data_IF_352280749002
#
_entry.id   IF_352280749002
#
_cell.length_a   1.000
_cell.length_b   1.000
_cell.length_c   1.000
_cell.angle_alpha   90.00
_cell.angle_beta   90.00
_cell.angle_gamma   90.00
#
_symmetry.space_group_name_H-M   'P 1'
#
loop_
_entity.id
_entity.type
_entity.pdbx_description
1 polymer ?
#
# COMPACT_ATOMS: atom_id res chain seq x y z
N UNK A 1 0.51 24.59 -20.16
CA UNK A 1 -0.35 23.25 -20.11
C UNK A 1 -0.38 22.76 -21.11
N UNK A 2 -0.42 21.17 -22.20
CA UNK A 2 -0.34 21.00 -23.05
C UNK A 2 -1.93 21.04 -23.50
N UNK A 3 -3.11 21.37 -23.31
CA UNK A 3 -4.50 21.89 -23.64
C UNK A 3 -4.88 20.19 -23.78
N UNK A 4 -4.32 19.22 -22.86
CA UNK A 4 -5.12 18.23 -22.98
C UNK A 4 -6.19 18.07 -22.42
N UNK A 5 -7.56 17.53 -22.45
CA UNK A 5 -8.92 17.45 -21.80
C UNK A 5 -9.14 16.05 -20.94
N UNK A 6 -9.90 15.96 -19.96
CA UNK A 6 -10.45 14.69 -19.38
C UNK A 6 -11.41 14.09 -20.54
N UNK A 7 -11.01 13.20 -21.15
CA UNK A 7 -11.67 12.43 -21.68
C UNK A 7 -10.88 11.91 -23.02
N UNK A 8 -9.85 12.50 -23.44
CA UNK A 8 -9.50 12.59 -24.79
C UNK A 8 -8.70 11.29 -24.62
N UNK A 9 -8.53 10.61 -25.87
CA UNK A 9 -7.86 9.52 -26.19
C UNK A 9 -6.74 9.13 -26.63
N UNK A 10 -5.56 8.55 -26.11
CA UNK A 10 -4.45 8.52 -26.67
C UNK A 10 -4.13 7.36 -27.53
N UNK A 11 -3.65 7.64 -29.18
CA UNK A 11 -3.93 6.84 -30.14
C UNK A 11 -2.65 6.86 -30.58
N UNK A 12 -1.42 7.69 -30.74
CA UNK A 12 -0.19 7.52 -30.59
C UNK A 12 0.75 8.35 -30.18
N UNK A 13 1.77 8.08 -29.37
CA UNK A 13 2.66 8.76 -28.99
C UNK A 13 4.12 8.92 -29.57
N UNK A 14 4.72 9.92 -30.34
CA UNK A 14 5.48 9.83 -31.27
C UNK A 14 4.92 8.60 -32.44
N UNK A 15 5.55 7.93 -33.35
CA UNK A 15 5.51 7.11 -33.81
C UNK A 15 4.72 5.67 -33.01
N UNK A 16 4.57 5.76 -31.75
CA UNK A 16 4.58 4.20 -31.14
C UNK A 16 3.04 4.72 -30.94
N UNK A 17 2.40 3.55 -31.82
CA UNK A 17 0.60 3.31 -31.27
C UNK A 17 0.42 2.80 -29.94
N UNK A 18 -0.77 3.41 -29.36
CA UNK A 18 -1.39 3.19 -28.17
C UNK A 18 -2.50 2.40 -28.20
N UNK A 19 -2.34 0.94 -28.05
CA UNK A 19 -3.95 0.36 -27.81
C UNK A 19 -4.43 -0.09 -26.37
N UNK A 20 -3.52 -0.29 -25.53
CA UNK A 20 -3.41 -0.36 -24.03
C UNK A 20 -2.44 0.60 -23.04
N UNK A 21 -3.38 0.97 -22.15
CA UNK A 21 -2.99 1.88 -20.84
C UNK A 21 -1.58 1.47 -20.59
N UNK A 22 -0.87 0.59 -20.74
CA UNK A 22 0.25 0.22 -20.03
C UNK A 22 1.76 0.91 -21.58
N UNK A 23 0.87 0.74 -22.95
CA UNK A 23 1.69 1.11 -24.02
C UNK A 23 2.15 2.40 -23.79
N UNK A 24 1.01 3.39 -22.88
CA UNK A 24 1.83 4.71 -22.95
C UNK A 24 3.21 4.99 -22.16
N UNK A 25 3.18 4.06 -20.31
CA UNK A 25 4.61 4.29 -20.03
C UNK A 25 5.89 3.81 -20.65
N UNK A 26 5.76 2.47 -21.55
CA UNK A 26 6.65 2.11 -22.91
C UNK A 26 6.89 3.19 -23.84
N UNK A 27 6.14 3.66 -24.39
CA UNK A 27 6.47 4.49 -25.40
C UNK A 27 6.90 6.24 -24.63
N UNK A 28 6.32 6.39 -23.72
CA UNK A 28 7.35 7.40 -23.00
C UNK A 28 9.34 7.36 -22.26
N UNK A 29 8.76 6.14 -21.86
CA UNK A 29 10.06 5.84 -21.38
C UNK A 29 11.26 5.59 -22.68
N UNK A 30 11.16 5.75 -23.95
CA UNK A 30 12.00 5.40 -24.86
C UNK A 30 12.51 6.62 -25.41
N UNK A 31 11.60 8.21 -24.37
CA UNK A 31 11.93 9.01 -25.23
C UNK A 31 12.74 10.48 -23.94
N UNK A 32 13.39 10.71 -24.41
CA UNK A 32 14.80 11.60 -23.58
C UNK A 32 13.91 12.64 -22.95
N UNK A 33 14.39 12.60 -21.56
CA UNK A 33 13.44 13.59 -20.45
C UNK A 33 14.05 15.20 -20.80
N UNK A 34 12.83 16.24 -21.25
CA UNK A 34 12.69 17.69 -21.90
C UNK A 34 12.66 17.57 -23.37
N UNK A 35 12.76 16.24 -23.97
CA UNK A 35 12.02 16.05 -24.95
C UNK A 35 11.16 16.60 -25.46
N UNK A 36 10.78 17.34 -27.08
CA UNK A 36 10.00 17.64 -27.62
C UNK A 36 9.09 16.47 -27.89
N UNK A 37 7.61 15.79 -27.82
CA UNK A 37 7.14 14.82 -28.48
C UNK A 37 5.73 15.38 -28.76
N UNK A 38 5.07 14.08 -30.11
CA UNK A 38 3.76 14.70 -30.77
C UNK A 38 2.69 13.43 -30.15
N UNK A 39 1.61 13.81 -30.01
CA UNK A 39 0.50 12.93 -29.53
C UNK A 39 -0.23 12.97 -30.16
N UNK A 40 -0.79 12.12 -30.52
CA UNK A 40 -2.05 11.60 -31.41
C UNK A 40 -3.34 11.32 -30.79
N UNK A 41 -4.46 12.45 -30.37
CA UNK A 41 -5.27 12.26 -29.89
C UNK A 41 -7.17 12.36 -30.61
N UNK A 42 -7.56 11.78 -29.73
CA UNK A 42 -9.10 11.44 -30.42
C UNK A 42 -9.99 12.56 -28.99
N UNK A 43 -10.76 13.14 -30.05
CA UNK A 43 -12.03 13.92 -28.63
C UNK A 43 -12.79 13.99 -29.50
N UNK A 44 -14.03 13.28 -28.63
CA UNK A 44 -15.23 13.14 -29.85
C UNK A 44 -15.45 12.39 -31.04
N UNK A 45 -14.33 11.65 -31.54
CA UNK A 45 -14.41 10.98 -32.59
C UNK A 45 -13.42 11.69 -33.79
N UNK A 46 -13.19 12.89 -33.36
CA UNK A 46 -12.47 13.44 -34.13
C UNK A 46 -11.26 13.52 -33.57
N UNK A 47 -9.80 13.00 -34.58
CA UNK A 47 -8.52 12.74 -34.59
C UNK A 47 -7.30 13.90 -34.58
N UNK A 48 -7.22 14.81 -33.82
CA UNK A 48 -6.14 15.91 -33.89
C UNK A 48 -4.53 15.40 -33.19
N UNK A 49 -3.97 15.76 -33.93
CA UNK A 49 -2.66 15.53 -33.79
C UNK A 49 -1.72 17.25 -32.51
N UNK A 50 -1.32 16.79 -31.96
CA UNK A 50 -0.49 17.85 -30.70
C UNK A 50 1.05 17.92 -30.91
N UNK A 51 1.74 18.62 -30.96
CA UNK A 51 3.05 19.03 -31.32
C UNK A 51 3.66 19.72 -30.16
N UNK A 52 4.79 20.09 -30.05
CA UNK A 52 5.41 20.38 -28.96
C UNK A 52 4.96 20.32 -26.99
N UNK A 53 4.83 18.70 -27.03
CA UNK A 53 4.89 17.99 -25.49
C UNK A 53 5.87 17.75 -24.76
N UNK A 54 6.35 19.00 -24.00
CA UNK A 54 7.75 18.47 -22.94
C UNK A 54 7.07 17.45 -22.00
N UNK A 55 8.27 16.54 -22.10
CA UNK A 55 8.32 15.39 -21.19
C UNK A 55 8.88 15.71 -19.90
N UNK A 56 8.30 15.69 -19.38
CA UNK A 56 9.11 16.14 -18.03
C UNK A 56 9.10 15.07 -16.91
N UNK A 57 9.79 14.43 -16.14
CA UNK A 57 10.21 14.12 -15.13
C UNK A 57 8.54 13.96 -13.99
N UNK A 58 8.12 12.83 -13.89
CA UNK A 58 6.31 13.08 -12.94
C UNK A 58 7.19 13.57 -11.40
N UNK A 59 6.70 14.38 -11.13
CA UNK A 59 7.31 15.07 -9.85
C UNK A 59 7.10 14.43 -8.58
N UNK A 60 7.88 13.47 -8.15
CA UNK A 60 8.29 12.49 -7.31
C UNK A 60 8.02 13.67 -5.81
N UNK A 61 7.06 12.79 -5.22
CA UNK A 61 6.69 14.01 -4.02
C UNK A 61 7.55 13.53 -2.78
N UNK A 62 8.35 14.41 -2.93
CA UNK A 62 9.15 14.31 -1.01
C UNK A 62 8.90 13.50 0.01
N UNK A 63 7.13 13.23 -0.10
CA UNK A 63 6.88 12.24 0.60
C UNK A 63 7.58 10.65 0.65
N UNK A 64 7.86 10.03 -0.55
CA UNK A 64 8.55 8.50 -1.18
C UNK A 64 9.68 9.15 0.03
N UNK A 65 10.55 10.20 -0.18
CA UNK A 65 11.94 9.88 0.44
C UNK A 65 11.87 9.49 2.01
N UNK A 66 10.62 10.50 2.69
CA UNK A 66 10.28 9.58 3.95
C UNK A 66 9.46 8.61 4.20
N UNK A 67 8.89 7.87 3.45
CA UNK A 67 8.32 6.81 3.05
C UNK A 67 9.48 5.58 3.15
N UNK A 68 10.69 5.74 2.73
CA UNK A 68 11.51 5.13 3.40
C UNK A 68 12.98 5.30 4.25
N UNK A 69 12.61 6.37 4.87
CA UNK A 69 12.50 6.88 6.11
C UNK A 69 12.31 5.81 7.15
N UNK A 70 10.65 6.02 6.65
CA UNK A 70 9.77 4.84 7.75
C UNK A 70 10.72 3.57 7.74
N UNK A 71 10.10 3.20 6.54
CA UNK A 71 10.59 1.64 6.58
C UNK A 71 11.96 1.32 6.30
N UNK A 72 13.10 1.91 6.61
CA UNK A 72 14.37 1.55 6.73
C UNK A 72 14.11 1.35 8.37
N UNK A 73 13.46 2.11 9.44
CA UNK A 73 13.28 2.40 10.44
C UNK A 73 12.85 1.11 10.81
N UNK A 74 11.63 0.95 10.47
CA UNK A 74 11.05 -0.78 10.97
C UNK A 74 11.77 -2.20 10.70
N UNK A 75 12.75 -1.92 9.34
CA UNK A 75 13.29 -3.00 9.26
C UNK A 75 14.93 -2.81 10.39
N UNK A 76 15.54 -1.66 10.45
CA UNK A 76 16.00 -1.74 11.49
C UNK A 76 15.35 -2.34 13.21
N UNK A 77 14.35 -1.78 13.87
CA UNK A 77 13.90 -1.94 14.95
C UNK A 77 13.51 -3.89 14.77
N UNK A 78 12.62 -4.27 14.00
CA UNK A 78 12.86 -5.56 14.00
C UNK A 78 14.18 -6.29 13.44
N UNK A 79 14.93 -6.17 12.61
CA UNK A 79 16.20 -6.44 13.32
C UNK A 79 16.75 -6.82 14.34
N UNK A 80 16.86 -5.59 15.68
CA UNK A 80 17.25 -5.51 16.60
C UNK A 80 16.48 -6.42 17.57
N UNK A 81 14.95 -6.17 17.67
CA UNK A 81 14.16 -7.17 18.81
C UNK A 81 14.45 -9.00 18.10
N UNK A 82 14.37 -8.66 16.57
CA UNK A 82 14.47 -10.33 16.33
C UNK A 82 16.51 -10.64 17.14
N UNK A 83 17.27 -9.90 17.00
CA UNK A 83 18.86 -10.56 17.36
C UNK A 83 18.66 -10.06 18.64
N UNK A 84 18.14 -9.54 19.60
CA UNK A 84 17.92 -9.72 21.22
C UNK A 84 17.39 -11.19 21.64
N UNK A 85 16.76 -11.80 20.77
CA UNK A 85 16.37 -12.92 20.98
C UNK A 85 15.57 -12.74 22.71
N UNK A 86 14.89 -12.07 22.63
CA UNK A 86 14.44 -11.93 24.44
C UNK A 86 13.44 -13.24 24.04
N UNK A 87 12.32 -14.02 23.11
CA UNK A 87 11.40 -14.56 23.12
C UNK A 87 11.25 -14.80 21.58
N UNK A 88 11.83 -16.17 21.39
CA UNK A 88 12.51 -16.46 20.03
C UNK A 88 10.92 -16.35 18.99
N UNK A 89 9.61 -17.05 19.62
CA UNK A 89 8.45 -16.97 19.26
C UNK A 89 8.10 -15.87 18.73
N UNK A 90 7.67 -14.39 19.52
CA UNK A 90 7.40 -13.35 19.82
C UNK A 90 8.04 -12.22 18.69
N UNK A 91 9.58 -12.80 18.79
CA UNK A 91 9.97 -11.88 18.11
C UNK A 91 10.36 -11.76 16.77
N UNK A 92 10.34 -13.53 16.31
CA UNK A 92 10.14 -14.02 14.86
C UNK A 92 8.72 -13.31 14.17
N UNK A 93 7.84 -12.99 14.61
CA UNK A 93 6.34 -12.96 14.35
C UNK A 93 6.47 -11.24 14.32
N UNK A 94 6.84 -10.83 15.39
CA UNK A 94 7.38 -8.50 15.05
C UNK A 94 8.30 -8.40 13.60
N UNK A 95 9.16 -9.45 13.77
CA UNK A 95 10.12 -9.26 12.92
C UNK A 95 9.94 -8.87 11.46
N UNK A 96 8.66 -10.11 11.45
CA UNK A 96 7.57 -10.81 9.36
C UNK A 96 6.76 -9.11 9.64
N UNK A 97 6.34 -8.58 10.89
CA UNK A 97 5.54 -7.92 10.42
C UNK A 97 6.29 -6.58 10.22
N UNK A 98 7.29 -6.38 10.65
CA UNK A 98 8.30 -5.52 10.47
C UNK A 98 8.85 -4.84 8.66
N UNK A 99 9.23 -6.49 8.28
CA UNK A 99 9.48 -7.09 6.99
C UNK A 99 8.59 -6.45 6.06
N UNK A 100 7.17 -7.07 6.52
CA UNK A 100 6.15 -7.09 5.51
C UNK A 100 5.76 -5.59 5.40
N UNK A 101 6.16 -4.89 6.68
CA UNK A 101 5.55 -2.91 6.53
C UNK A 101 6.66 -2.35 5.93
N UNK A 102 8.16 -2.82 5.87
CA UNK A 102 9.48 -2.33 4.91
C UNK A 102 8.76 -2.35 3.84
N UNK A 103 8.57 -3.71 3.43
CA UNK A 103 8.68 -4.35 1.60
C UNK A 103 6.93 -2.91 1.18
N UNK A 104 5.79 -2.98 2.03
CA UNK A 104 4.90 -1.72 1.97
C UNK A 104 5.00 -0.74 1.60
N UNK A 105 6.17 -0.30 2.45
CA UNK A 105 6.76 1.35 1.97
C UNK A 105 7.56 1.51 1.66
N UNK A 106 8.69 0.40 0.91
CA UNK A 106 9.32 0.75 -0.06
C UNK A 106 10.05 0.20 -1.49
N UNK A 107 8.56 -0.68 -1.48
CA UNK A 107 9.08 -1.37 -3.21
C UNK A 107 7.97 -0.40 -3.66
N UNK A 108 8.33 0.82 -4.82
CA UNK A 108 7.40 1.52 -5.07
C UNK A 108 7.75 1.13 -6.95
N UNK A 109 6.73 1.15 -7.76
CA UNK A 109 6.66 0.92 -9.45
C UNK A 109 7.67 2.05 -9.59
N UNK A 110 8.72 1.78 -10.55
CA UNK A 110 9.48 2.28 -11.21
C UNK A 110 9.07 2.85 -12.50
N UNK A 111 8.04 2.43 -13.29
CA UNK A 111 7.61 2.36 -14.88
C UNK A 111 8.39 1.99 -15.84
N UNK A 112 9.31 0.93 -15.49
CA UNK A 112 10.84 0.29 -16.15
C UNK A 112 9.91 -0.90 -17.06
N UNK A 113 8.95 -1.54 -16.61
CA UNK A 113 8.36 -2.88 -16.76
C UNK A 113 9.03 -3.76 -17.14
N UNK A 114 10.31 -4.09 -15.94
CA UNK A 114 10.94 -5.22 -16.25
C UNK A 114 10.68 -5.84 -14.71
N UNK A 115 11.28 -7.46 -15.23
CA UNK A 115 11.02 -8.21 -14.19
C UNK A 115 10.82 -7.84 -12.99
N UNK A 116 12.19 -6.92 -12.47
CA UNK A 116 12.11 -6.65 -11.10
C UNK A 116 11.57 -4.82 -10.67
N UNK A 117 10.44 -4.43 -11.50
CA UNK A 117 9.63 -3.47 -11.60
C UNK A 117 7.90 -4.62 -11.02
N UNK A 118 8.20 -5.45 -12.14
CA UNK A 118 6.75 -6.76 -11.95
C UNK A 118 7.29 -7.29 -10.52
N UNK A 119 8.42 -7.55 -9.91
CA UNK A 119 8.54 -8.36 -8.81
C UNK A 119 8.18 -7.26 -8.02
N UNK A 120 8.48 -5.73 -7.43
CA UNK A 120 8.02 -4.64 -7.06
C UNK A 120 6.71 -4.23 -6.46
N UNK A 121 6.32 -4.37 -7.96
CA UNK A 121 4.75 -4.05 -7.82
C UNK A 121 4.07 -5.25 -7.30
N UNK A 122 3.98 -6.36 -7.53
CA UNK A 122 3.50 -7.23 -6.93
C UNK A 122 3.77 -7.72 -5.65
N UNK A 123 4.83 -7.53 -4.85
CA UNK A 123 5.71 -7.38 -3.52
C UNK A 123 4.89 -6.17 -2.88
N UNK A 124 4.73 -4.96 -3.07
CA UNK A 124 4.17 -4.02 -2.42
C UNK A 124 2.83 -4.61 -2.16
N UNK A 125 1.84 -5.02 -3.39
CA UNK A 125 0.51 -5.19 -2.99
C UNK A 125 -0.34 -6.63 -2.04
N UNK A 126 1.07 -7.38 -2.15
CA UNK A 126 1.09 -8.70 -1.30
C UNK A 126 1.25 -8.06 0.29
N UNK A 127 2.27 -7.36 0.27
CA UNK A 127 2.69 -6.92 2.00
C UNK A 127 1.71 -5.82 2.23
N UNK A 128 1.04 -5.33 1.63
CA UNK A 128 0.04 -4.28 1.92
C UNK A 128 -1.53 -5.03 2.34
N UNK A 129 -1.54 -6.13 1.39
CA UNK A 129 -2.77 -6.86 2.05
C UNK A 129 -2.43 -7.80 3.08
N UNK A 130 -1.46 -8.34 3.16
CA UNK A 130 -0.72 -9.17 3.99
C UNK A 130 -0.08 -8.70 5.54
N UNK A 131 0.52 -7.01 5.45
CA UNK A 131 0.77 -6.62 6.51
C UNK A 131 -0.03 -6.43 7.89
N UNK A 132 -1.32 -6.09 7.41
CA UNK A 132 -2.39 -5.72 8.39
C UNK A 132 -3.27 -6.92 9.00
N UNK A 133 -2.96 -8.03 8.21
CA UNK A 133 -3.57 -9.32 8.60
C UNK A 133 -2.27 -10.18 9.65
N UNK A 134 -1.05 -9.85 9.18
CA UNK A 134 0.11 -10.36 10.34
C UNK A 134 0.03 -9.45 11.49
N UNK A 135 -0.26 -8.29 11.41
CA UNK A 135 -0.54 -7.54 12.57
C UNK A 135 -1.77 -7.68 13.78
N UNK A 136 -2.66 -7.89 12.73
CA UNK A 136 -3.83 -8.23 13.56
C UNK A 136 -3.63 -10.13 14.20
N UNK A 137 -2.93 -10.79 13.33
CA UNK A 137 -2.55 -12.16 14.10
C UNK A 137 -1.86 -11.58 15.35
N UNK A 138 -0.76 -10.87 15.41
CA UNK A 138 -0.09 -10.72 16.24
C UNK A 138 -1.04 -9.83 17.59
N UNK A 139 -1.50 -8.91 17.38
CA UNK A 139 -2.59 -8.81 18.21
C UNK A 139 -2.87 -9.54 19.13
N UNK A 140 -3.96 -10.03 18.65
CA UNK A 140 -4.42 -11.68 18.78
C UNK A 140 -3.94 -12.86 19.71
N UNK A 141 -2.60 -12.93 19.15
CA UNK A 141 -1.73 -14.22 19.84
C UNK A 141 -0.77 -13.85 20.95
N UNK A 142 -0.79 -12.42 21.07
CA UNK A 142 0.00 -11.70 22.11
C UNK A 142 -0.20 -11.78 23.37
N UNK A 143 -1.35 -12.09 24.12
CA UNK A 143 -2.19 -12.35 25.44
C UNK A 143 -3.23 -13.07 25.70
N UNK A 144 -4.31 -13.20 24.79
CA UNK A 144 -5.56 -13.89 24.83
C UNK A 144 -5.82 -14.17 23.38
N UNK A 145 -5.57 -15.21 22.71
CA UNK A 145 -5.76 -15.96 21.92
C UNK A 145 -7.16 -16.52 22.28
N UNK A 146 -8.25 -16.04 21.26
CA UNK A 146 -9.52 -16.25 20.93
C UNK A 146 -10.15 -17.96 20.80
N UNK A 147 -10.77 -18.41 21.71
CA UNK A 147 -11.14 -19.88 21.99
C UNK A 147 -11.57 -20.24 20.58
N UNK A 148 -11.98 -19.39 19.36
CA UNK A 148 -12.06 -19.97 18.09
C UNK A 148 -10.86 -20.13 17.42
N UNK A 149 -9.88 -19.27 17.36
CA UNK A 149 -8.43 -19.46 17.16
C UNK A 149 -7.70 -20.44 17.46
N UNK A 150 -8.00 -20.64 19.22
CA UNK A 150 -7.17 -21.94 19.74
C UNK A 150 -7.20 -23.08 19.20
N UNK A 151 -7.72 -23.34 18.40
CA UNK A 151 -8.30 -24.94 17.53
C UNK A 151 -7.09 -24.76 16.73
N UNK A 152 -6.72 -26.03 16.12
CA UNK A 152 -5.52 -25.76 15.43
C UNK A 152 -5.86 -25.36 13.90
N UNK A 153 -4.88 -24.62 13.07
CA UNK A 153 -4.60 -23.76 12.49
C UNK A 153 -6.15 -23.11 12.01
N UNK A 154 -6.44 -22.66 12.99
CA UNK A 154 -7.81 -21.51 12.51
C UNK A 154 -7.03 -20.27 12.49
N UNK A 155 -6.36 -19.94 13.14
CA UNK A 155 -5.56 -18.23 12.44
C UNK A 155 -5.37 -18.99 10.72
N UNK A 156 -5.47 -19.34 10.50
CA UNK A 156 -5.20 -19.31 8.45
C UNK A 156 -6.73 -18.43 8.31
N UNK A 157 -8.01 -18.46 9.13
CA UNK A 157 -8.85 -17.90 8.64
C UNK A 157 -8.62 -15.89 8.52
N UNK A 158 -7.53 -15.63 9.23
CA UNK A 158 -7.36 -14.48 9.27
C UNK A 158 -6.47 -14.32 7.93
N UNK A 159 -5.86 -14.57 7.21
CA UNK A 159 -5.11 -14.55 6.04
C UNK A 159 -6.22 -15.02 5.10
N UNK A 160 -7.15 -15.64 4.94
CA UNK A 160 -8.41 -15.82 4.02
C UNK A 160 -8.28 -14.53 3.12
N UNK A 161 -9.21 -13.26 3.92
CA UNK A 161 -9.42 -12.61 3.49
C UNK A 161 -8.29 -11.42 2.37
N UNK A 162 -7.09 -11.44 2.73
CA UNK A 162 -5.89 -10.86 2.01
C UNK A 162 -5.94 -11.81 1.05
N UNK A 163 -5.76 -13.54 1.26
CA UNK A 163 -5.43 -14.02 0.10
C UNK A 163 -6.71 -14.07 -1.37
N UNK A 164 -7.59 -13.83 -0.85
CA UNK A 164 -9.13 -13.23 -1.98
C UNK A 164 -8.90 -12.06 -2.75
N UNK A 165 -8.74 -11.07 -2.00
CA UNK A 165 -8.41 -9.92 -2.20
C UNK A 165 -7.07 -10.09 -3.25
N UNK A 166 -6.10 -10.51 -3.09
CA UNK A 166 -4.97 -10.92 -4.01
C UNK A 166 -4.90 -11.73 -5.11
N UNK A 167 -6.25 -12.75 -4.85
CA UNK A 167 -6.23 -13.26 -5.98
C UNK A 167 -6.80 -12.54 -6.83
N UNK A 168 -8.11 -11.56 -6.48
CA UNK A 168 -9.15 -11.08 -7.19
C UNK A 168 -8.22 -9.93 -8.07
N UNK A 169 -7.51 -9.33 -7.21
CA UNK A 169 -5.96 -8.39 -8.01
C UNK A 169 -5.70 -9.26 -9.06
N UNK A 170 -4.93 -10.20 -9.07
CA UNK A 170 -4.09 -11.21 -9.87
C UNK A 170 -5.48 -11.08 -11.10
N UNK A 171 -6.08 -11.48 -10.95
CA UNK A 171 -7.63 -12.04 -11.86
C UNK A 171 -7.65 -10.75 -13.02
N UNK A 172 -8.20 -9.63 -11.99
CA UNK A 172 -8.16 -8.20 -12.58
C UNK A 172 -6.89 -7.88 -13.87
N UNK A 173 -5.62 -7.63 -13.16
CA UNK A 173 -4.36 -7.78 -14.13
C UNK A 173 -4.35 -8.34 -14.63
N UNK A 174 -4.81 -9.75 -15.56
CA UNK A 174 -4.54 -10.88 -16.42
C UNK A 174 -5.35 -10.82 -17.31
N UNK A 175 -6.73 -9.53 -17.15
CA UNK A 175 -7.79 -9.34 -18.01
C UNK A 175 -9.16 -10.86 -18.04
N UNK A 176 -8.98 -11.52 -16.78
CA UNK A 176 -10.03 -12.81 -16.98
C UNK A 176 -11.67 -12.06 -16.50
N UNK A 177 -11.17 -10.89 -16.00
CA UNK A 177 -12.12 -10.35 -15.42
C UNK A 177 -12.72 -9.48 -16.21
N UNK A 178 -13.88 -9.54 -17.13
CA UNK A 178 -13.85 -8.15 -18.18
C UNK A 178 -15.11 -6.81 -17.39
N UNK A 179 -14.56 -5.97 -17.73
CA UNK A 179 -15.44 -4.64 -17.08
C UNK A 179 -15.50 -3.89 -17.82
N UNK A 180 -16.71 -3.28 -17.49
CA UNK A 180 -17.66 -2.13 -18.54
C UNK A 180 -16.93 -1.13 -18.66
N UNK A 181 -16.41 -0.72 -17.16
CA UNK A 181 -15.49 0.09 -16.86
C UNK A 181 -14.45 0.51 -17.21
N UNK A 182 -14.16 2.06 -17.77
CA UNK A 182 -12.78 2.11 -17.48
C UNK A 182 -11.75 1.47 -16.95
N UNK A 183 -10.58 0.75 -17.20
CA UNK A 183 -9.56 -0.18 -16.53
C UNK A 183 -8.95 0.83 -15.10
N UNK A 184 -8.26 2.35 -15.35
CA UNK A 184 -8.53 3.23 -14.57
C UNK A 184 -9.20 3.19 -13.17
N UNK A 185 -10.62 3.33 -13.75
CA UNK A 185 -11.43 3.45 -12.02
C UNK A 185 -11.79 1.92 -11.47
N UNK A 186 -11.60 1.09 -12.40
CA UNK A 186 -11.12 -0.63 -11.60
C UNK A 186 -10.28 -0.11 -10.74
N UNK A 187 -9.25 0.01 -11.26
CA UNK A 187 -7.81 0.20 -10.24
C UNK A 187 -7.70 1.22 -9.60
N UNK A 188 -8.30 2.00 -9.09
CA UNK A 188 -8.93 3.24 -8.33
C UNK A 188 -9.73 2.77 -7.07
N UNK A 189 -10.83 2.25 -7.68
CA UNK A 189 -11.39 1.38 -6.79
C UNK A 189 -11.18 0.39 -6.22
N UNK A 190 -10.44 -0.73 -6.48
CA UNK A 190 -9.75 -1.66 -6.39
C UNK A 190 -8.33 -0.85 -4.93
N UNK A 191 -8.11 -0.29 -5.09
CA UNK A 191 -6.68 0.62 -4.61
C UNK A 191 -7.62 1.27 -2.89
N UNK A 192 -8.63 1.71 -3.37
CA UNK A 192 -9.59 1.72 -2.22
C UNK A 192 -9.67 1.05 -1.35
N UNK A 193 -10.79 -0.12 -2.03
CA UNK A 193 -10.99 -1.63 -1.36
C UNK A 193 -9.71 -1.98 -0.17
N UNK A 194 -8.49 -2.33 -1.09
CA UNK A 194 -7.25 -2.34 -0.01
C UNK A 194 -7.07 -1.64 0.86
N UNK A 195 -7.29 -0.22 0.78
CA UNK A 195 -6.91 0.75 1.07
C UNK A 195 -8.10 0.50 2.92
N UNK A 196 -9.27 0.30 2.66
CA UNK A 196 -10.33 0.21 3.43
C UNK A 196 -9.95 -0.78 4.34
N UNK A 197 -9.76 -2.02 3.18
CA UNK A 197 -9.26 -3.76 4.10
C UNK A 197 -8.44 -3.60 5.40
N UNK A 198 -7.13 -2.63 4.86
CA UNK A 198 -6.04 -2.54 5.63
C UNK A 198 -6.56 -1.66 6.92
N UNK A 199 -7.21 -0.70 6.79
CA UNK A 199 -7.80 0.16 7.78
C UNK A 199 -8.46 -0.12 9.28
N UNK A 200 -9.14 -1.04 8.12
CA UNK A 200 -10.45 -2.05 8.95
C UNK A 200 -9.20 -3.49 10.00
N UNK A 201 -8.64 -3.87 9.44
CA UNK A 201 -7.70 -4.84 10.10
C UNK A 201 -6.61 -4.08 11.11
N UNK A 202 -6.08 -2.88 10.60
CA UNK A 202 -5.28 -2.17 11.87
C UNK A 202 -6.08 -2.20 12.91
N UNK A 203 -7.17 -1.49 12.82
CA UNK A 203 -8.14 -0.84 13.81
C UNK A 203 -8.34 -2.18 14.86
N UNK A 204 -8.92 -3.29 13.91
CA UNK A 204 -9.66 -4.63 14.72
C UNK A 204 -8.61 -5.11 15.79
N UNK A 205 -6.87 -4.89 15.36
CA UNK A 205 -5.78 -5.48 15.98
C UNK A 205 -5.76 -4.18 17.02
N UNK A 206 -6.04 -2.81 17.02
CA UNK A 206 -5.80 -2.07 18.23
C UNK A 206 -7.50 -2.23 19.09
N UNK A 207 -8.24 -2.34 18.71
CA UNK A 207 -9.55 -3.01 19.84
C UNK A 207 -8.87 -4.16 20.31
N UNK A 208 -8.21 -5.39 19.42
CA UNK A 208 -7.71 -6.20 20.59
C UNK A 208 -7.41 -6.30 21.54
N UNK A 209 -6.25 -5.25 21.42
CA UNK A 209 -5.23 -4.68 22.25
C UNK A 209 -5.78 -4.25 23.42
N UNK A 210 -6.86 -3.27 22.95
CA UNK A 210 -7.68 -2.55 24.29
C UNK A 210 -8.45 -3.45 25.19
N UNK A 211 -8.83 -4.45 24.33
CA UNK A 211 -10.02 -5.56 25.14
C UNK A 211 -8.93 -6.32 26.42
N UNK A 212 -7.59 -6.70 25.67
CA UNK A 212 -6.48 -7.41 26.32
C UNK A 212 -6.08 -6.07 27.65
N UNK A 213 -5.59 -5.49 27.74
CA UNK A 213 -5.36 -4.17 28.50
C UNK A 213 -6.73 -4.11 29.32
N UNK A 214 -7.93 -4.41 28.88
CA UNK A 214 -8.99 -4.04 29.83
C UNK A 214 -9.22 -5.44 31.24
N UNK A 215 -8.82 -6.73 30.28
CA UNK A 215 -8.98 -7.79 30.99
C UNK A 215 -7.79 -8.33 31.74
N UNK A 216 -6.66 -8.07 31.01
CA UNK A 216 -4.93 -7.92 31.86
C UNK A 216 -4.50 -7.45 33.70
N UNK A 217 -4.79 -8.63 34.18
CA UNK A 217 -4.18 -8.04 35.72
C UNK A 217 -3.15 -7.67 36.22
N UNK A 218 -2.20 -8.63 35.47
CA UNK A 218 -0.83 -8.64 35.67
C UNK A 218 -0.16 -7.24 34.94
N UNK A 219 0.47 -6.31 36.49
CA UNK A 219 0.90 -4.92 35.61
C UNK A 219 2.19 -4.94 35.28
N UNK A 220 3.01 -5.86 34.88
CA UNK A 220 4.14 -5.80 33.81
C UNK A 220 3.43 -5.85 32.44
N UNK A 221 2.49 -6.93 32.22
CA UNK A 221 1.28 -7.16 30.80
C UNK A 221 0.81 -5.59 30.64
N UNK A 222 0.22 -5.51 31.21
CA UNK A 222 -0.98 -3.90 31.31
C UNK A 222 -0.37 -2.64 30.91
N UNK A 223 1.66 -2.72 31.39
CA UNK A 223 2.55 -1.96 30.92
C UNK A 223 2.90 -1.98 29.26
N UNK A 224 3.32 -3.32 29.03
CA UNK A 224 3.74 -4.03 27.68
C UNK A 224 2.29 -3.01 26.98
N UNK A 225 1.20 -3.54 27.11
CA UNK A 225 -0.45 -3.68 26.12
C UNK A 225 -0.42 -2.15 26.15
N UNK A 226 -0.27 -1.48 27.43
CA UNK A 226 -0.38 0.24 27.44
C UNK A 226 0.00 1.22 26.12
N UNK A 227 1.75 0.33 26.38
CA UNK A 227 2.66 1.05 24.89
C UNK A 227 2.42 0.63 23.88
N UNK A 228 2.09 -0.88 23.31
CA UNK A 228 1.77 -1.10 22.30
C UNK A 228 0.18 -0.97 21.53
N UNK A 229 -0.86 -0.65 22.40
CA UNK A 229 -1.77 -0.12 22.23
C UNK A 229 -1.32 1.45 21.75
N UNK A 230 -1.02 2.41 22.55
CA UNK A 230 -0.78 3.72 22.59
C UNK A 230 0.05 3.89 20.77
N UNK A 231 0.83 2.99 21.07
CA UNK A 231 1.70 3.10 19.12
C UNK A 231 0.76 2.72 18.05
N UNK A 232 0.02 1.74 18.41
CA UNK A 232 -0.61 1.75 17.44
C UNK A 232 -1.50 2.63 17.32
N UNK A 233 -2.25 3.33 18.51
CA UNK A 233 -3.47 4.16 18.23
C UNK A 233 -2.73 5.45 17.68
N UNK A 234 -1.69 5.99 17.74
CA UNK A 234 -0.72 7.27 17.56
C UNK A 234 -0.26 7.27 16.28
N UNK A 235 0.31 6.01 15.87
CA UNK A 235 0.65 5.94 14.53
C UNK A 235 -0.33 5.43 13.28
N UNK A 236 -1.64 4.63 13.40
CA UNK A 236 -2.24 4.95 12.93
C UNK A 236 -3.36 5.94 12.83
N UNK A 237 -4.03 6.86 13.43
CA UNK A 237 -5.22 7.53 13.63
C UNK A 237 -4.60 8.69 13.05
N UNK A 238 -3.10 9.33 12.66
CA UNK A 238 -3.02 10.43 12.12
C UNK A 238 -3.15 9.77 10.44
N UNK A 239 -2.61 8.49 9.74
CA UNK A 239 -2.41 8.49 8.91
C UNK A 239 -4.04 8.26 8.60
N UNK A 240 -4.95 7.29 9.46
CA UNK A 240 -6.33 7.28 8.97
C UNK A 240 -7.35 8.28 9.27
N UNK A 241 -6.87 9.24 9.76
CA UNK A 241 -7.96 10.59 9.20
C UNK A 241 -7.25 11.64 8.34
N UNK A 242 -5.95 11.80 8.29
CA UNK A 242 -5.53 12.66 7.48
C UNK A 242 -5.71 12.05 5.74
N UNK A 243 -5.56 10.97 5.45
CA UNK A 243 -4.95 9.96 4.05
C UNK A 243 -6.27 9.18 3.75
N UNK A 244 -6.25 8.37 4.74
CA UNK A 244 -7.17 7.23 4.91
C UNK A 244 -8.88 7.72 4.38
N UNK A 245 -9.49 8.37 5.43
CA UNK A 245 -10.91 8.82 5.39
C UNK A 245 -11.01 9.39 3.98
N UNK A 246 -10.35 10.71 4.01
CA UNK A 246 -10.34 11.66 2.78
C UNK A 246 -10.25 10.39 1.35
N UNK A 247 -9.58 9.83 1.11
CA UNK A 247 -9.02 9.15 -0.01
C UNK A 247 -9.91 8.16 -0.40
N UNK A 248 -10.65 7.40 0.65
CA UNK A 248 -12.03 6.79 0.49
C UNK A 248 -13.20 7.62 0.24
N UNK A 249 -13.35 8.71 0.88
CA UNK A 249 -14.67 9.44 0.23
C UNK A 249 -14.47 9.87 -0.95
N UNK A 250 -13.37 9.82 -1.76
CA UNK A 250 -12.82 10.27 -2.97
C UNK A 250 -12.02 11.83 -3.22
N UNK A 251 -11.26 12.15 -2.17
CA UNK A 251 -10.40 13.52 -2.11
C UNK A 251 -8.95 12.78 -2.83
N UNK A 252 -8.74 13.31 -4.06
CA UNK A 252 -7.18 12.87 -4.49
C UNK A 252 -6.08 13.23 -3.26
N UNK A 253 -4.95 12.41 -3.05
CA UNK A 253 -4.10 12.48 -2.45
C UNK A 253 -3.43 13.82 -2.34
N UNK A 254 -3.44 14.81 -1.48
CA UNK A 254 -2.23 15.68 -1.39
C UNK A 254 -1.03 15.49 -1.14
N UNK A 255 0.08 16.38 -1.01
CA UNK A 255 1.61 16.21 0.08
C UNK A 255 1.68 15.93 1.53
N UNK A 256 0.62 17.09 1.85
CA UNK A 256 0.07 16.93 3.50
C UNK A 256 -0.45 15.31 3.22
N UNK A 257 -1.30 14.93 2.76
CA UNK A 257 -2.20 13.43 2.95
C UNK A 257 -0.96 12.59 2.70
N UNK A 258 -0.21 12.79 2.04
CA UNK A 258 1.39 11.64 1.55
C UNK A 258 2.32 11.57 3.22
N UNK A 259 2.46 12.78 3.43
CA UNK A 259 2.90 12.99 4.69
C UNK A 259 2.71 12.22 5.95
N UNK A 260 1.24 12.01 5.76
CA UNK A 260 0.91 11.29 7.30
C UNK A 260 1.28 9.47 7.23
N UNK A 261 1.96 9.37 6.51
CA UNK A 261 2.44 7.68 6.30
C UNK A 261 3.73 8.18 7.58
N UNK A 262 4.35 9.60 8.09
CA UNK A 262 5.46 9.64 8.79
C UNK A 262 4.94 8.88 10.49
N UNK A 263 3.50 9.15 10.79
CA UNK A 263 2.63 8.38 11.68
C UNK A 263 3.24 7.00 11.87
N UNK A 264 2.85 6.42 10.79
CA UNK A 264 3.08 4.96 11.36
C UNK A 264 4.21 4.45 11.46
N UNK A 265 5.59 5.24 12.01
CA UNK A 265 6.98 5.18 12.15
C UNK A 265 6.56 4.46 13.52
N UNK A 266 5.75 5.58 14.28
CA UNK A 266 5.17 5.02 15.61
C UNK A 266 4.31 4.07 16.67
N UNK A 267 4.45 2.73 15.10
CA UNK A 267 3.70 1.27 15.67
C UNK A 267 5.58 0.60 16.21
N UNK A 268 5.95 0.74 15.69
CA UNK A 268 7.21 -0.82 15.86
C UNK A 268 8.36 0.06 16.86
N UNK A 269 8.36 1.70 17.46
CA UNK A 269 9.55 2.49 17.96
C UNK A 269 9.14 2.45 19.45
N UNK A 270 8.16 1.00 19.89
CA UNK A 270 7.99 0.72 21.51
C UNK A 270 8.11 -0.78 21.97
#
# INVERSE_FOLDING_TARGET
MAGIRLGDQVLKIQSFPIRKALDVPQALWQLPLLGQTRYTLRRNGIDFQKDNIFIQAAPRDSAVFYQYAVAFAYLGIGLFVYYRRTSAAKSLHFFVLCLASFIALSFHYSGKLNTFDELMYWGNIVAGLFAPAIFLHFCLTFHMMPDFLRRRRAWLVLYIPSTLLFLLTVLAAQGIMTFSTPLLEVRWFLDRVMLAFSLVLYFAGAVALGVDFAHSEDPVIRRQLKFLRNGALVGLAPFALIYGLPYLFGAVPTHLMNLSVLSMVLIPLK
#
